data_IF_932021075844
#
_entry.id   IF_932021075844
#
_cell.length_a   1.000
_cell.length_b   1.000
_cell.length_c   1.000
_cell.angle_alpha   90.00
_cell.angle_beta   90.00
_cell.angle_gamma   90.00
#
_symmetry.space_group_name_H-M   'P 1'
#
loop_
_entity.id
_entity.type
_entity.pdbx_description
1 polymer ?
#
# COMPACT_ATOMS: atom_id res chain seq x y z
N UNK A 1 4.14 31.50 -18.56
CA UNK A 1 2.94 30.89 -18.05
C UNK A 1 3.18 29.55 -17.46
N UNK A 2 3.02 29.22 -16.27
CA UNK A 2 2.78 27.56 -15.72
C UNK A 2 1.92 26.96 -16.34
N UNK A 3 1.95 25.99 -17.23
CA UNK A 3 1.01 25.23 -17.84
C UNK A 3 0.11 24.51 -16.76
N UNK A 4 -1.10 24.47 -17.40
CA UNK A 4 -2.14 24.13 -16.51
C UNK A 4 -2.96 22.81 -17.13
N UNK A 5 -4.32 21.92 -17.23
CA UNK A 5 -4.41 21.36 -17.80
C UNK A 5 -5.46 22.32 -18.20
N UNK A 6 -6.29 21.78 -19.59
CA UNK A 6 -7.35 22.48 -19.32
C UNK A 6 -8.86 22.40 -18.54
N UNK A 7 -9.39 22.90 -18.41
CA UNK A 7 -10.90 22.25 -17.33
C UNK A 7 -10.47 21.61 -16.05
N UNK A 8 -9.42 21.80 -15.82
CA UNK A 8 -9.29 21.01 -14.45
C UNK A 8 -9.88 21.52 -12.80
N UNK A 9 -10.38 22.86 -12.71
CA UNK A 9 -10.79 23.81 -12.15
C UNK A 9 -12.47 22.95 -11.96
N UNK A 10 -12.67 23.16 -13.37
CA UNK A 10 -14.27 22.39 -13.08
C UNK A 10 -14.31 20.66 -12.58
N UNK A 11 -13.33 20.48 -13.16
CA UNK A 11 -13.21 18.36 -13.12
C UNK A 11 -12.89 18.64 -11.28
N UNK A 12 -12.07 19.24 -10.83
CA UNK A 12 -11.75 19.26 -9.64
C UNK A 12 -12.95 19.72 -8.63
N UNK A 13 -14.25 20.70 -9.07
CA UNK A 13 -14.80 21.20 -8.47
C UNK A 13 -16.63 19.75 -8.24
N UNK A 14 -16.32 19.41 -9.78
CA UNK A 14 -17.56 18.12 -9.96
C UNK A 14 -16.88 17.31 -9.20
N UNK A 15 -15.54 17.09 -9.26
CA UNK A 15 -14.95 15.87 -8.20
C UNK A 15 -15.48 16.37 -6.40
N UNK A 16 -15.12 17.55 -6.21
CA UNK A 16 -15.57 17.81 -4.64
C UNK A 16 -17.09 17.51 -4.71
N UNK A 17 -18.06 17.52 -5.43
CA UNK A 17 -19.29 17.14 -5.43
C UNK A 17 -19.97 16.08 -5.62
N UNK A 18 -19.35 15.27 -6.63
CA UNK A 18 -19.63 13.80 -6.08
C UNK A 18 -19.04 13.30 -5.21
N UNK A 19 -17.91 13.75 -4.12
CA UNK A 19 -17.56 13.54 -3.08
C UNK A 19 -17.48 14.07 -1.76
N UNK A 20 -19.16 15.11 -2.00
CA UNK A 20 -19.57 15.75 -1.22
C UNK A 20 -19.47 14.94 0.50
N UNK A 21 -20.30 13.71 0.44
CA UNK A 21 -20.45 12.94 1.23
C UNK A 21 -19.87 12.36 1.81
N UNK A 22 -18.42 12.43 1.24
CA UNK A 22 -17.03 11.57 2.20
C UNK A 22 -17.45 10.39 2.60
N UNK A 23 -18.10 9.16 1.75
CA UNK A 23 -18.78 8.26 1.82
C UNK A 23 -17.67 6.82 1.56
N UNK A 24 -16.69 7.22 1.05
CA UNK A 24 -15.86 6.56 0.54
C UNK A 24 -14.83 5.31 1.79
N UNK A 25 -14.38 4.52 1.68
CA UNK A 25 -13.63 3.25 2.62
C UNK A 25 -12.31 4.49 3.07
N UNK A 26 -11.86 5.39 2.48
CA UNK A 26 -10.62 5.91 2.99
C UNK A 26 -11.15 6.78 3.99
N UNK A 27 -12.18 7.69 3.48
CA UNK A 27 -12.37 8.34 4.50
C UNK A 27 -13.01 7.98 5.95
N UNK A 28 -13.50 7.11 6.00
CA UNK A 28 -13.81 5.96 7.73
C UNK A 28 -12.57 4.93 8.12
N UNK A 29 -12.00 4.62 6.85
CA UNK A 29 -11.45 3.08 7.08
C UNK A 29 -9.75 3.37 6.71
N UNK A 30 -9.74 4.78 6.14
CA UNK A 30 -7.87 5.19 6.12
C UNK A 30 -7.11 5.85 6.63
N UNK A 31 -5.55 5.93 6.48
CA UNK A 31 -5.16 6.63 7.38
C UNK A 31 -5.45 7.51 8.39
N UNK A 32 -6.03 8.65 7.97
CA UNK A 32 -6.56 9.59 8.59
C UNK A 32 -7.82 9.04 9.70
N UNK A 33 -7.96 8.01 9.42
CA UNK A 33 -8.67 7.51 11.04
C UNK A 33 -8.35 6.70 11.70
N UNK A 34 -7.39 6.29 11.20
CA UNK A 34 -6.63 4.66 12.08
C UNK A 34 -5.90 5.13 12.98
N UNK A 35 -6.20 5.66 13.91
CA UNK A 35 -5.40 5.69 15.14
C UNK A 35 -6.51 5.81 16.39
N UNK A 36 -5.92 5.76 17.27
CA UNK A 36 -6.53 6.33 18.94
C UNK A 36 -6.76 7.63 19.04
N UNK A 37 -8.04 8.10 18.90
CA UNK A 37 -8.25 9.05 19.68
C UNK A 37 -8.23 9.41 21.03
N UNK A 38 -7.08 10.66 21.38
CA UNK A 38 -6.66 11.00 22.35
C UNK A 38 -5.37 10.49 22.97
N UNK A 39 -4.69 9.30 22.10
CA UNK A 39 -3.53 9.22 22.00
C UNK A 39 -2.47 10.17 22.11
N UNK A 40 -1.10 10.03 23.01
CA UNK A 40 0.32 11.31 22.70
C UNK A 40 0.22 10.91 21.45
N UNK A 41 0.74 12.57 21.18
CA UNK A 41 1.06 12.63 20.00
C UNK A 41 2.11 11.69 19.35
N UNK A 42 3.27 11.37 20.02
CA UNK A 42 4.04 10.34 19.22
C UNK A 42 3.65 8.98 19.09
N UNK A 43 2.53 8.23 19.95
CA UNK A 43 1.67 7.19 19.54
C UNK A 43 0.86 7.33 18.56
N UNK A 44 0.14 8.29 18.36
CA UNK A 44 -0.91 8.81 17.20
C UNK A 44 0.17 8.76 15.71
N UNK A 45 0.95 9.07 15.70
CA UNK A 45 2.34 9.75 14.73
C UNK A 45 2.65 8.14 14.31
N UNK A 46 3.20 7.28 15.56
CA UNK A 46 3.12 5.82 15.29
C UNK A 46 2.27 4.88 14.70
N UNK A 47 1.16 5.27 14.82
CA UNK A 47 0.36 4.55 14.32
C UNK A 47 -0.38 5.16 13.30
N UNK A 48 -0.32 6.22 12.83
CA UNK A 48 -0.28 6.69 11.20
C UNK A 48 0.51 5.99 10.44
N UNK A 49 1.90 5.93 10.96
CA UNK A 49 2.72 5.32 10.09
C UNK A 49 2.60 3.57 9.79
N UNK A 50 1.99 2.90 10.82
CA UNK A 50 2.01 1.93 10.80
C UNK A 50 0.98 1.38 9.58
N UNK A 51 -0.40 2.34 10.40
CA UNK A 51 -1.54 1.98 9.12
C UNK A 51 -1.39 2.04 7.39
N UNK A 52 -0.02 3.24 7.33
CA UNK A 52 0.26 3.72 5.87
C UNK A 52 0.92 2.35 5.28
N UNK A 53 2.34 1.96 6.65
CA UNK A 53 2.85 0.55 6.28
C UNK A 53 1.68 -0.53 5.60
N UNK A 54 0.47 -1.01 6.41
CA UNK A 54 -0.14 -2.04 5.98
C UNK A 54 -1.26 -1.54 5.20
N UNK A 55 -1.45 -0.78 4.84
CA UNK A 55 -2.39 -0.24 3.92
C UNK A 55 -1.61 -0.48 1.91
N UNK A 56 -0.58 -1.02 1.93
CA UNK A 56 0.07 -1.30 0.90
C UNK A 56 -0.65 -2.60 0.02
N UNK A 57 -1.14 -2.61 -1.10
CA UNK A 57 -1.80 -3.77 -2.01
C UNK A 57 -2.90 -4.42 -0.83
N UNK A 58 -3.59 -3.85 0.25
CA UNK A 58 -4.25 -3.96 1.08
C UNK A 58 -5.37 -3.04 1.01
N UNK A 59 -7.08 -3.11 1.20
CA UNK A 59 -8.14 -2.79 1.05
C UNK A 59 -8.13 -2.24 2.36
N UNK A 60 -8.68 -0.77 2.51
CA UNK A 60 -9.06 -0.03 3.69
C UNK A 60 -9.55 -0.81 4.72
N UNK A 61 -10.52 -1.43 4.51
CA UNK A 61 -11.42 -2.30 5.15
C UNK A 61 -10.75 -3.35 6.24
N UNK A 62 -9.70 -3.75 5.58
CA UNK A 62 -8.70 -5.23 5.99
C UNK A 62 -7.60 -4.18 6.71
N UNK A 63 -7.51 -3.18 6.67
CA UNK A 63 -5.84 -2.61 7.25
C UNK A 63 -6.50 -2.23 8.29
N UNK A 64 -8.43 -1.32 8.42
CA UNK A 64 -8.35 -0.73 9.59
C UNK A 64 -9.04 -1.84 10.81
N UNK A 65 -9.25 -3.30 10.34
CA UNK A 65 -9.85 -4.27 11.16
C UNK A 65 -8.56 -4.57 11.98
N UNK A 66 -6.69 -4.45 11.04
CA UNK A 66 -6.21 -4.86 11.77
C UNK A 66 -5.34 -4.13 12.38
N UNK A 67 -5.55 -2.64 12.53
CA UNK A 67 -4.97 -1.37 13.28
C UNK A 67 -6.16 -1.56 14.39
N UNK A 68 -7.34 -1.78 14.58
CA UNK A 68 -7.62 -1.93 15.71
C UNK A 68 -7.42 -3.34 16.81
N UNK A 69 -7.24 -4.14 15.79
CA UNK A 69 -6.88 -5.29 16.69
C UNK A 69 -5.22 -5.16 17.66
N UNK A 70 -4.50 -4.33 16.50
CA UNK A 70 -3.40 -3.98 16.83
C UNK A 70 -3.40 -3.02 18.15
N UNK A 71 -3.95 -1.92 18.08
CA UNK A 71 -4.63 -0.89 19.58
C UNK A 71 -4.70 -1.40 20.36
N UNK A 72 -5.83 -2.39 19.91
CA UNK A 72 -6.81 -3.35 21.48
C UNK A 72 -5.64 -3.67 22.07
N UNK A 73 -4.09 -4.11 21.43
CA UNK A 73 -3.30 -4.93 21.75
C UNK A 73 -2.03 -4.34 22.25
N UNK A 74 -2.04 -2.88 21.91
CA UNK A 74 -0.70 -1.68 22.43
C UNK A 74 -0.42 -1.47 20.84
N UNK A 75 -0.94 -0.75 19.81
CA UNK A 75 0.00 -0.49 18.91
C UNK A 75 0.98 0.89 19.39
N UNK A 76 1.92 0.44 20.14
CA UNK A 76 3.49 1.21 20.27
C UNK A 76 4.58 0.93 19.73
N UNK A 77 5.54 1.43 19.70
CA UNK A 77 7.03 1.36 19.21
C UNK A 77 7.17 0.13 20.51
N UNK A 78 7.41 0.43 21.48
CA UNK A 78 7.62 -0.93 23.01
C UNK A 78 7.05 -1.84 22.51
N UNK A 79 5.54 -1.51 22.89
CA UNK A 79 4.73 -2.65 22.37
C UNK A 79 4.48 -3.82 21.42
N UNK A 80 5.08 -3.16 20.12
CA UNK A 80 5.53 -4.16 19.18
C UNK A 80 6.64 -4.68 19.38
N UNK A 81 8.00 -4.00 19.69
CA UNK A 81 8.95 -4.56 19.98
C UNK A 81 8.77 -5.51 20.89
N UNK A 82 7.86 -5.82 22.06
CA UNK A 82 7.71 -6.72 23.22
C UNK A 82 6.93 -8.26 22.50
N UNK A 83 5.79 -8.35 21.65
CA UNK A 83 5.22 -8.80 20.89
C UNK A 83 5.93 -10.04 20.14
N UNK A 84 5.74 -10.95 20.14
CA UNK A 84 6.48 -12.18 19.29
C UNK A 84 5.80 -12.28 17.90
N UNK A 85 7.06 -12.42 17.48
CA UNK A 85 6.34 -12.55 15.74
C UNK A 85 5.53 -13.35 14.89
N UNK A 86 4.73 -14.16 15.89
CA UNK A 86 4.18 -15.23 15.46
C UNK A 86 2.80 -14.89 15.77
N UNK A 87 2.57 -13.94 16.87
CA UNK A 87 1.52 -12.98 17.55
C UNK A 87 1.06 -11.73 17.05
N UNK A 88 2.04 -10.96 16.41
CA UNK A 88 2.19 -10.20 15.74
C UNK A 88 1.19 -10.53 14.70
N UNK A 89 1.71 -11.58 13.83
CA UNK A 89 1.41 -12.16 12.70
C UNK A 89 -0.25 -12.70 12.51
N UNK A 90 -0.73 -12.82 13.56
CA UNK A 90 -2.34 -13.21 14.25
C UNK A 90 -2.62 -11.57 14.24
N UNK A 91 -2.01 -10.89 14.81
CA UNK A 91 -2.99 -9.53 14.51
C UNK A 91 -2.65 -8.64 13.58
N UNK A 92 -1.88 -8.87 12.90
CA UNK A 92 -2.05 -8.66 10.89
C UNK A 92 -2.92 -9.21 10.24
N UNK A 93 -2.86 -10.70 10.13
CA UNK A 93 -3.96 -11.03 9.38
C UNK A 93 -5.42 -10.72 8.92
N UNK A 94 -5.91 -10.62 8.39
CA UNK A 94 -5.41 -11.31 6.69
C UNK A 94 -4.71 -10.12 5.83
N UNK A 95 -4.16 -9.49 6.18
CA UNK A 95 -3.36 -7.86 5.65
C UNK A 95 -2.44 -9.33 4.51
N UNK A 96 -2.51 -8.25 3.32
CA UNK A 96 -2.01 -8.40 1.92
C UNK A 96 -0.37 -8.32 2.14
N UNK A 97 0.23 -9.66 2.13
CA UNK A 97 1.64 -9.93 2.70
C UNK A 97 2.17 -9.68 3.86
N UNK A 98 1.16 -10.20 4.99
CA UNK A 98 1.43 -9.75 6.30
C UNK A 98 2.75 -9.88 7.21
N UNK A 99 3.32 -11.28 6.52
CA UNK A 99 4.70 -11.87 7.26
C UNK A 99 5.26 -10.77 7.04
N UNK A 100 5.76 -10.57 5.44
CA UNK A 100 6.85 -9.30 5.39
C UNK A 100 6.78 -7.84 6.27
N UNK A 101 5.23 -7.61 6.21
CA UNK A 101 4.93 -6.86 6.51
C UNK A 101 5.30 -6.71 8.44
N UNK A 102 5.14 -7.68 9.23
CA UNK A 102 5.62 -7.99 10.31
C UNK A 102 7.09 -7.76 10.65
N UNK A 103 7.71 -8.19 9.62
CA UNK A 103 9.49 -8.18 9.63
C UNK A 103 9.73 -6.40 9.46
N UNK A 104 8.74 -5.79 8.60
CA UNK A 104 9.18 -4.58 7.90
C UNK A 104 8.57 -3.97 9.33
N UNK A 105 7.58 -3.81 10.10
CA UNK A 105 7.31 -3.07 11.18
C UNK A 105 8.24 -3.73 12.46
N UNK A 106 8.57 -4.56 12.39
CA UNK A 106 9.83 -4.78 13.92
C UNK A 106 10.86 -4.22 13.59
N UNK A 107 11.23 -4.33 12.04
CA UNK A 107 12.25 -3.60 12.02
C UNK A 107 12.45 -1.72 12.44
N UNK A 108 11.34 -1.42 11.76
CA UNK A 108 11.11 0.06 11.65
C UNK A 108 11.16 0.04 13.18
N UNK A 109 10.47 -0.49 14.01
CA UNK A 109 9.93 -0.36 15.64
C UNK A 109 11.57 0.18 16.08
N UNK A 110 12.75 -1.18 15.61
CA UNK A 110 13.86 -0.92 16.56
C UNK A 110 15.00 0.25 15.75
N UNK A 111 14.73 0.60 14.49
CA UNK A 111 15.47 1.91 13.94
C UNK A 111 14.96 2.88 14.91
N UNK A 112 13.13 3.23 15.35
CA UNK A 112 12.31 4.29 15.78
C UNK A 112 13.13 4.63 17.77
N UNK A 113 13.38 3.10 17.69
CA UNK A 113 13.67 3.11 19.58
C UNK A 113 15.12 3.63 19.67
N UNK A 114 15.91 3.53 18.56
CA UNK A 114 17.55 3.82 18.75
C UNK A 114 17.89 4.93 18.47
N UNK A 115 16.88 5.56 16.97
CA UNK A 115 17.65 6.72 16.74
C UNK A 115 16.63 8.10 16.52
N UNK A 116 15.45 7.64 16.81
CA UNK A 116 14.69 8.30 17.00
C UNK A 116 13.86 8.40 18.40
N UNK A 117 14.20 8.06 19.64
CA UNK A 117 13.48 7.85 20.70
C UNK A 117 12.06 7.14 20.91
N UNK A 118 12.10 6.45 20.39
CA UNK A 118 10.25 6.19 19.81
C UNK A 118 9.55 6.82 19.42
N UNK A 119 9.64 7.65 18.32
CA UNK A 119 9.09 8.92 17.48
C UNK A 119 9.31 8.33 16.27
N UNK A 120 8.62 8.44 15.06
CA UNK A 120 8.74 8.72 13.87
C UNK A 120 9.35 9.95 13.57
N UNK A 121 10.42 10.04 12.26
CA UNK A 121 10.61 10.92 11.84
C UNK A 121 10.34 11.97 11.50
N UNK A 122 10.38 13.51 11.35
CA UNK A 122 9.63 14.50 10.73
C UNK A 122 10.26 15.42 9.76
N UNK A 123 10.85 14.02 8.97
CA UNK A 123 11.01 14.62 7.63
C UNK A 123 10.70 13.55 6.88
N UNK A 124 10.85 13.51 5.15
CA UNK A 124 10.25 12.61 4.22
C UNK A 124 12.23 12.17 4.22
N UNK A 125 12.85 12.74 4.06
CA UNK A 125 13.93 11.27 3.48
C UNK A 125 14.18 10.48 4.97
N UNK A 126 13.78 10.58 6.28
CA UNK A 126 14.24 10.63 7.26
C UNK A 126 13.00 8.95 6.97
N UNK A 127 11.43 9.31 6.85
CA UNK A 127 10.67 8.74 6.58
C UNK A 127 10.68 7.66 5.42
N UNK A 128 11.00 7.89 4.73
CA UNK A 128 11.86 7.04 3.54
C UNK A 128 13.26 5.98 3.66
N UNK A 129 13.94 6.47 4.92
CA UNK A 129 15.14 5.53 5.68
C UNK A 129 14.26 4.65 6.22
N UNK A 130 13.17 4.60 6.65
CA UNK A 130 12.84 3.17 7.49
C UNK A 130 12.24 1.91 6.75
N UNK A 131 12.33 0.62 7.16
CA UNK A 131 12.15 -0.40 6.45
C UNK A 131 10.69 -0.44 5.72
N UNK A 132 10.41 -0.81 4.33
CA UNK A 132 9.16 -0.53 3.74
C UNK A 132 8.48 0.40 3.83
N UNK A 133 8.69 1.54 3.78
CA UNK A 133 8.40 2.85 3.78
C UNK A 133 9.36 3.45 2.68
N UNK A 134 7.96 3.93 1.49
CA UNK A 134 8.39 4.77 0.49
C UNK A 134 7.83 6.12 -0.30
N UNK A 135 8.49 6.91 -0.87
CA UNK A 135 7.91 8.12 -1.11
C UNK A 135 6.43 8.40 -0.75
N UNK A 136 5.13 8.34 -1.64
CA UNK A 136 4.19 7.68 -0.91
C UNK A 136 3.72 7.94 0.64
N UNK A 137 4.47 7.21 1.15
CA UNK A 137 3.81 6.69 2.38
C UNK A 137 4.54 8.32 3.59
N UNK A 138 6.06 8.30 2.41
CA UNK A 138 6.45 9.67 3.37
C UNK A 138 5.59 10.46 3.53
N UNK A 139 5.15 11.15 2.15
CA UNK A 139 4.20 12.58 2.56
C UNK A 139 2.93 12.83 2.80
N UNK A 140 2.10 11.24 2.86
CA UNK A 140 0.92 10.97 3.68
C UNK A 140 1.60 11.04 4.74
N UNK A 141 2.21 10.39 5.40
CA UNK A 141 3.24 10.28 7.14
C UNK A 141 3.14 11.70 7.80
N UNK A 142 3.79 12.85 6.54
CA UNK A 142 4.15 14.30 7.38
C UNK A 142 2.54 14.84 6.90
N UNK A 143 1.56 14.65 6.15
CA UNK A 143 1.20 15.23 5.89
C UNK A 143 -0.12 14.76 7.35
N UNK A 144 -0.71 13.94 7.51
CA UNK A 144 -1.60 13.42 8.51
C UNK A 144 -0.74 13.19 9.79
N UNK A 145 0.47 12.64 9.85
CA UNK A 145 0.87 12.73 11.31
C UNK A 145 1.36 13.97 12.20
N UNK A 146 2.31 14.42 10.95
CA UNK A 146 2.63 16.28 11.33
C UNK A 146 2.03 17.43 10.86
N UNK A 147 1.12 17.36 10.18
CA UNK A 147 0.51 18.32 9.76
C UNK A 147 0.72 19.08 8.88
N UNK A 148 2.11 18.98 8.08
CA UNK A 148 2.72 19.63 7.17
C UNK A 148 2.73 18.62 5.80
N UNK A 149 2.22 19.60 4.84
CA UNK A 149 2.23 19.37 3.52
C UNK A 149 3.37 19.03 2.39
N UNK A 150 3.78 18.08 2.77
CA UNK A 150 5.79 18.48 2.32
C UNK A 150 5.73 17.86 0.29
N UNK A 151 4.52 16.98 0.47
CA UNK A 151 4.35 16.46 -1.45
C UNK A 151 2.90 16.26 -1.66
N UNK A 152 3.16 15.77 -2.80
CA UNK A 152 1.09 15.19 -2.82
C UNK A 152 1.80 13.47 -3.24
N UNK A 153 1.29 12.64 -2.32
CA UNK A 153 1.30 11.53 -1.97
C UNK A 153 0.36 10.24 -2.56
N UNK A 154 1.21 10.29 -3.86
CA UNK A 154 0.34 9.77 -5.53
C UNK A 154 0.53 8.37 -5.20
N UNK A 155 -0.54 7.77 -5.69
CA UNK A 155 -1.05 6.17 -5.31
C UNK A 155 -1.78 5.65 -6.67
N UNK A 156 -2.20 4.99 -6.93
CA UNK A 156 -2.92 4.05 -8.05
C UNK A 156 -3.90 4.13 -8.45
N UNK A 157 -4.44 4.93 -7.21
CA UNK A 157 -6.16 6.11 -7.55
C UNK A 157 -5.20 6.97 -7.64
N UNK A 158 -4.81 8.17 -7.59
CA UNK A 158 -4.39 8.92 -7.99
C UNK A 158 -3.73 9.21 -9.08
N UNK A 159 -2.38 8.40 -9.43
CA UNK A 159 -1.85 7.93 -10.58
C UNK A 159 -2.70 7.54 -12.16
N UNK A 160 -3.38 6.84 -11.60
CA UNK A 160 -4.64 6.31 -12.60
C UNK A 160 -5.49 7.65 -13.28
N UNK A 161 -6.25 8.57 -11.84
CA UNK A 161 -7.59 9.43 -12.42
C UNK A 161 -6.85 10.16 -13.23
N UNK A 162 -5.38 10.79 -12.47
CA UNK A 162 -4.52 12.11 -12.92
C UNK A 162 -4.85 12.00 -14.52
N UNK A 163 -3.96 10.74 -15.18
CA UNK A 163 -3.95 10.03 -16.43
C UNK A 163 -5.03 10.19 -17.07
N UNK A 164 -6.23 9.87 -16.55
CA UNK A 164 -7.69 9.47 -17.30
C UNK A 164 -8.23 10.97 -17.28
N UNK A 165 -7.82 11.97 -16.69
CA UNK A 165 -8.64 13.49 -16.59
C UNK A 165 -7.68 14.48 -17.22
N UNK A 166 -6.80 13.79 -17.86
CA UNK A 166 -5.30 14.24 -18.65
C UNK A 166 -4.71 15.60 -18.00
N UNK A 167 -4.62 15.36 -16.99
CA UNK A 167 -4.03 16.45 -15.78
C UNK A 167 -2.21 16.35 -15.60
N UNK A 168 -1.79 15.51 -16.60
CA UNK A 168 -0.32 15.31 -16.86
C UNK A 168 -0.01 16.08 -18.88
N UNK A 169 0.46 16.37 -18.93
CA UNK A 169 1.41 16.74 -20.04
C UNK A 169 1.52 16.01 -21.11
N UNK A 170 1.92 14.92 -20.05
CA UNK A 170 2.57 13.66 -20.73
C UNK A 170 1.92 12.32 -20.08
N UNK A 171 1.06 11.57 -20.55
CA UNK A 171 1.08 10.40 -20.04
C UNK A 171 1.55 9.62 -18.88
N UNK A 172 2.23 9.58 -18.07
CA UNK A 172 2.88 9.37 -16.77
C UNK A 172 2.99 7.32 -16.56
N UNK A 173 4.14 6.85 -16.70
CA UNK A 173 4.02 5.46 -16.15
C UNK A 173 4.46 5.52 -15.25
N UNK A 174 4.82 6.00 -13.88
CA UNK A 174 5.23 5.86 -12.78
C UNK A 174 4.58 6.98 -11.55
N UNK A 175 4.10 6.62 -10.59
CA UNK A 175 3.35 7.80 -9.36
C UNK A 175 4.37 8.62 -8.99
N UNK A 176 5.84 8.53 -9.04
CA UNK A 176 6.68 9.56 -8.57
C UNK A 176 6.96 10.90 -10.12
N UNK A 177 6.82 10.12 -11.58
CA UNK A 177 6.46 10.77 -12.07
C UNK A 177 5.15 12.05 -12.38
N UNK A 178 4.16 11.70 -11.80
CA UNK A 178 2.64 11.71 -11.39
C UNK A 178 2.94 12.80 -10.47
N UNK A 179 3.50 12.51 -9.62
CA UNK A 179 3.64 13.37 -8.20
C UNK A 179 4.55 14.64 -9.36
N UNK A 180 5.18 14.40 -9.64
CA UNK A 180 6.32 15.93 -9.92
C UNK A 180 5.18 16.64 -10.83
N UNK A 181 5.08 15.79 -11.71
CA UNK A 181 3.98 16.65 -12.57
C UNK A 181 2.67 17.21 -12.30
N UNK A 182 1.83 16.81 -11.01
CA UNK A 182 1.03 17.62 -10.81
C UNK A 182 1.64 18.29 -9.77
N UNK A 183 2.52 18.44 -8.77
CA UNK A 183 3.47 19.59 -7.99
C UNK A 183 3.84 20.57 -9.37
N UNK A 184 3.84 20.44 -10.26
CA UNK A 184 4.53 21.43 -11.24
C UNK A 184 3.40 22.43 -11.56
N UNK A 185 2.18 21.87 -11.36
CA UNK A 185 1.17 23.18 -11.49
C UNK A 185 0.37 23.36 -10.71
N UNK A 186 -0.25 22.24 -9.78
CA UNK A 186 -1.31 22.24 -9.15
C UNK A 186 -0.57 22.92 -7.84
N UNK A 187 -1.93 24.31 -7.64
CA UNK A 187 -2.02 24.82 -6.73
C UNK A 187 -1.42 24.53 -4.92
N UNK A 188 -0.14 25.06 -4.13
CA UNK A 188 0.32 23.75 -2.90
C UNK A 188 -0.98 23.73 -2.15
N UNK A 189 -2.25 25.09 -1.69
CA UNK A 189 -3.12 24.36 -0.60
C UNK A 189 -3.97 23.40 -1.12
N UNK A 190 -4.07 22.80 -2.39
CA UNK A 190 -4.69 21.89 -3.13
C UNK A 190 -4.10 20.06 -2.45
N UNK A 191 -2.73 20.74 -2.22
CA UNK A 191 -2.19 19.62 -2.10
C UNK A 191 -2.10 18.12 -1.16
N UNK A 192 -2.75 18.76 0.06
CA UNK A 192 -3.25 17.61 1.19
C UNK A 192 -4.59 17.08 0.72
N UNK A 193 -5.45 18.05 0.31
CA UNK A 193 -6.46 17.95 -0.36
C UNK A 193 -6.94 16.82 -1.43
N UNK A 194 -6.08 16.74 -2.57
CA UNK A 194 -6.13 16.27 -3.95
C UNK A 194 -5.94 14.58 -3.40
N UNK A 195 -4.93 14.22 -2.63
CA UNK A 195 -5.24 12.62 -2.26
C UNK A 195 -6.35 12.24 -2.05
N UNK A 196 -7.03 12.30 -0.81
CA UNK A 196 -8.05 11.75 -0.08
C UNK A 196 -8.95 11.75 -0.65
N UNK A 197 -9.39 13.35 -2.21
CA UNK A 197 -9.99 13.27 -2.79
C UNK A 197 -10.36 12.39 -3.86
N UNK A 198 -9.49 12.02 -4.62
CA UNK A 198 -8.98 11.25 -5.82
C UNK A 198 -9.25 10.03 -5.22
N UNK A 199 -8.51 9.68 -4.19
CA UNK A 199 -8.77 8.37 -3.84
C UNK A 199 -9.86 7.78 -3.52
N UNK A 200 -10.86 8.33 -2.98
CA UNK A 200 -12.22 8.13 -2.89
C UNK A 200 -12.83 8.33 -3.91
N UNK A 201 -12.61 9.40 -5.31
CA UNK A 201 -13.39 9.20 -6.30
C UNK A 201 -13.03 7.91 -7.32
N UNK A 202 -11.71 7.78 -7.10
CA UNK A 202 -11.19 6.60 -7.97
C UNK A 202 -11.53 5.16 -7.12
N UNK A 203 -12.27 5.49 -5.80
CA UNK A 203 -12.66 3.70 -5.19
C UNK A 203 -14.13 3.64 -5.64
N UNK A 204 -15.20 4.85 -5.95
CA UNK A 204 -16.57 4.35 -6.35
C UNK A 204 -17.01 4.95 -7.47
N UNK A 205 -16.28 5.90 -8.06
CA UNK A 205 -16.58 6.45 -9.80
C UNK A 205 -15.26 6.15 -10.86
N UNK A 206 -14.48 6.55 -10.71
CA UNK A 206 -13.74 6.09 -11.48
C UNK A 206 -12.73 4.99 -11.36
N UNK A 207 -13.53 3.50 -11.27
CA UNK A 207 -12.46 2.56 -10.89
C UNK A 207 -11.80 1.96 -12.24
N UNK A 208 -10.65 1.02 -11.52
CA UNK A 208 -10.01 0.34 -12.85
C UNK A 208 -10.71 0.14 -13.87
N UNK A 209 -11.53 -0.95 -13.72
CA UNK A 209 -12.34 -1.55 -14.49
C UNK A 209 -13.96 -1.02 -14.68
N UNK A 210 -14.36 -0.97 -15.87
CA UNK A 210 -15.61 -0.31 -15.95
C UNK A 210 -16.03 1.09 -15.09
N UNK A 211 -15.33 2.48 -15.40
CA UNK A 211 -15.68 3.31 -14.54
C UNK A 211 -17.15 3.52 -14.41
N UNK A 212 -17.60 4.73 -13.95
CA UNK A 212 -19.17 4.66 -14.37
C UNK A 212 -19.13 6.03 -14.42
N UNK A 213 -18.50 6.10 -15.74
CA UNK A 213 -18.84 7.49 -16.96
C UNK A 213 -19.69 8.04 -16.92
N UNK A 214 -20.70 7.46 -17.21
CA UNK A 214 -22.41 7.92 -17.18
C UNK A 214 -23.12 8.33 -16.13
N UNK A 215 -22.29 8.33 -14.71
CA UNK A 215 -22.86 9.35 -13.51
C UNK A 215 -22.02 9.95 -13.17
N UNK A 216 -20.48 10.32 -14.16
CA UNK A 216 -19.93 10.85 -13.49
C UNK A 216 -20.19 12.14 -14.05
N UNK A 217 -20.28 13.99 -13.66
CA UNK A 217 -20.01 15.09 -13.23
C UNK A 217 -19.60 15.21 -14.92
N UNK A 218 -18.08 15.22 -14.97
CA UNK A 218 -17.09 14.90 -15.52
C UNK A 218 -16.99 14.98 -17.30
N UNK A 219 -17.92 13.75 -17.39
CA UNK A 219 -18.27 13.18 -19.08
C UNK A 219 -18.15 13.83 -19.61
N UNK A 220 -18.44 15.15 -19.52
CA UNK A 220 -18.55 16.22 -21.46
C UNK A 220 -17.21 16.82 -21.14
N UNK A 221 -16.71 16.95 -19.83
CA UNK A 221 -14.79 17.24 -20.11
C UNK A 221 -13.70 16.22 -20.08
N UNK A 222 -14.02 15.15 -19.69
CA UNK A 222 -13.35 14.13 -19.17
C UNK A 222 -12.20 13.34 -21.14
N UNK A 223 -11.11 13.74 -20.87
CA UNK A 223 -10.89 12.96 -22.33
C UNK A 223 -11.06 11.62 -22.43
N UNK A 224 -10.98 11.07 -21.50
CA UNK A 224 -11.13 9.25 -21.52
C UNK A 224 -12.02 8.90 -21.07
N UNK A 225 -13.44 9.65 -21.20
CA UNK A 225 -15.03 9.23 -20.73
C UNK A 225 -15.51 8.61 -22.14
N UNK A 226 -14.91 8.57 -23.01
CA UNK A 226 -15.79 7.97 -24.46
C UNK A 226 -14.52 7.41 -25.39
N UNK A 227 -13.44 6.79 -24.52
CA UNK A 227 -12.70 5.56 -25.07
C UNK A 227 -13.20 4.69 -24.68
N UNK A 228 -13.24 3.29 -25.87
CA UNK A 228 -13.39 2.18 -25.62
C UNK A 228 -12.51 1.84 -24.77
N UNK A 229 -12.96 0.73 -23.94
CA UNK A 229 -12.02 0.37 -22.88
C UNK A 229 -11.18 -0.45 -23.67
N UNK A 230 -9.79 -0.59 -22.70
CA UNK A 230 -8.42 -1.03 -23.27
C UNK A 230 -9.02 -2.58 -23.74
N UNK A 231 -8.81 -3.04 -25.34
CA UNK A 231 -9.37 -4.09 -25.78
C UNK A 231 -8.05 -5.31 -24.72
N UNK A 232 -8.70 -5.83 -23.55
CA UNK A 232 -8.05 -7.23 -23.40
C UNK A 232 -7.12 -8.28 -24.74
N UNK A 233 -5.50 -7.71 -24.41
CA UNK A 233 -5.03 -8.69 -25.19
C UNK A 233 -5.25 -10.11 -24.81
N UNK A 234 -6.21 -11.08 -25.56
CA UNK A 234 -6.88 -12.12 -25.48
C UNK A 234 -5.11 -12.87 -25.46
N UNK A 235 -4.88 -13.65 -24.35
CA UNK A 235 -4.07 -14.66 -24.33
C UNK A 235 -4.52 -15.42 -25.63
N UNK A 236 -3.16 -15.35 -27.22
CA UNK A 236 -3.54 -16.64 -28.01
C UNK A 236 -3.21 -17.56 -27.49
N UNK A 237 -4.06 -18.49 -27.65
CA UNK A 237 -3.06 -19.89 -27.29
C UNK A 237 -2.37 -20.26 -28.07
N UNK A 238 -1.35 -20.64 -26.91
CA UNK A 238 -0.02 -21.83 -27.67
C UNK A 238 -0.58 -22.27 -28.10
N UNK A 239 -1.06 -22.66 -29.85
CA UNK A 239 -1.24 -23.72 -30.59
C UNK A 239 -0.14 -25.12 -30.00
N UNK A 240 -0.91 -25.76 -29.32
CA UNK A 240 -0.23 -27.14 -29.29
C UNK A 240 -0.14 -28.08 -30.50
N UNK A 241 0.77 -27.69 -31.33
CA UNK A 241 1.06 -28.79 -32.33
C UNK A 241 1.19 -30.35 -31.49
N UNK A 242 0.15 -30.71 -32.14
CA UNK A 242 -0.26 -32.04 -32.31
C UNK A 242 0.43 -32.72 -32.88
N UNK A 243 1.16 -33.46 -32.70
CA UNK A 243 1.94 -34.44 -33.66
C UNK A 243 1.31 -35.69 -33.60
N UNK A 244 0.91 -36.51 -35.06
CA UNK A 244 0.39 -37.93 -35.17
C UNK A 244 0.88 -38.77 -34.33
N UNK A 245 0.55 -40.10 -34.22
CA UNK A 245 0.63 -41.18 -33.22
C UNK A 245 1.44 -42.06 -34.18
N UNK A 246 2.25 -42.34 -34.30
CA UNK A 246 3.41 -43.38 -34.96
C UNK A 246 4.13 -44.65 -33.38
N UNK A 247 3.52 -45.59 -34.47
CA UNK A 247 3.48 -46.77 -33.25
C UNK A 247 5.42 -47.59 -33.36
N UNK A 248 5.87 -47.78 -32.05
CA UNK A 248 7.22 -48.74 -32.40
C UNK A 248 7.28 -49.44 -31.09
N UNK A 249 7.55 -50.75 -32.07
CA UNK A 249 7.88 -52.48 -31.25
C UNK A 249 8.70 -51.87 -30.13
N UNK A 250 8.50 -53.17 -29.17
CA UNK A 250 9.31 -53.14 -27.85
C UNK A 250 10.39 -54.34 -28.77
N UNK A 251 11.43 -54.35 -28.60
CA UNK A 251 12.48 -55.25 -29.04
C UNK A 251 13.54 -54.90 -27.73
N UNK A 252 14.03 -56.02 -26.79
CA UNK A 252 14.83 -55.74 -25.63
C UNK A 252 16.16 -55.96 -26.08
N UNK A 253 16.94 -55.15 -24.78
CA UNK A 253 18.48 -54.86 -24.89
C UNK A 253 19.25 -55.93 -24.34
N UNK A 254 20.94 -56.40 -24.49
CA UNK A 254 21.59 -57.52 -23.98
C UNK A 254 22.35 -55.91 -23.42
N UNK A 255 22.83 -56.64 -22.32
CA UNK A 255 24.04 -55.45 -21.39
C UNK A 255 25.58 -55.99 -22.35
N UNK A 256 26.19 -54.59 -21.88
CA UNK A 256 27.71 -54.92 -21.77
C UNK A 256 28.18 -53.15 -21.67
N UNK A 257 29.01 -52.27 -20.66
CA UNK A 257 30.39 -52.61 -20.81
C UNK A 257 31.04 -51.13 -20.98
N UNK A 258 31.67 -50.01 -20.41
CA UNK A 258 32.63 -49.63 -19.93
C UNK A 258 34.04 -49.74 -21.30
N UNK A 259 34.54 -48.15 -21.47
CA UNK A 259 35.99 -48.04 -21.48
C UNK A 259 35.34 -46.52 -22.38
N UNK A 260 37.06 -45.73 -21.51
CA UNK A 260 37.57 -44.51 -21.33
C UNK A 260 38.32 -44.03 -22.52
N UNK A 261 38.41 -42.33 -22.87
CA UNK A 261 39.03 -41.63 -23.24
C UNK A 261 39.85 -41.73 -24.73
N UNK A 262 40.32 -40.93 -25.50
CA UNK A 262 40.05 -39.15 -24.78
C UNK A 262 39.85 -38.21 -26.60
N UNK A 263 39.67 -37.15 -25.44
CA UNK A 263 39.46 -36.20 -26.22
C UNK A 263 41.13 -35.16 -27.74
N UNK A 264 40.84 -34.66 -28.36
CA UNK A 264 42.37 -33.43 -28.56
C UNK A 264 41.18 -32.06 -29.18
N UNK A 265 41.67 -31.21 -29.05
CA UNK A 265 41.20 -29.59 -29.33
C UNK A 265 41.09 -29.45 -30.43
N UNK A 266 40.47 -28.28 -30.89
CA UNK A 266 40.56 -26.66 -31.40
C UNK A 266 39.63 -25.82 -32.09
N UNK A 267 39.77 -24.83 -31.65
CA UNK A 267 39.35 -23.81 -32.68
C UNK A 267 38.23 -22.83 -32.72
N UNK A 268 38.72 -21.72 -31.94
CA UNK A 268 37.48 -20.16 -31.87
C UNK A 268 37.36 -19.65 -33.53
N UNK A 269 36.68 -18.85 -33.27
CA UNK A 269 37.08 -17.00 -33.83
C UNK A 269 36.07 -16.19 -32.81
N UNK A 270 36.73 -15.01 -32.36
CA UNK A 270 36.58 -13.87 -32.46
C UNK A 270 35.50 -12.55 -32.41
N UNK A 271 35.72 -11.69 -31.42
CA UNK A 271 35.20 -10.62 -31.50
C UNK A 271 35.83 -9.11 -31.60
N UNK A 272 35.33 -7.99 -31.78
CA UNK A 272 36.56 -6.80 -32.42
C UNK A 272 36.34 -5.44 -32.03
N UNK A 273 37.75 -5.57 -31.65
CA UNK A 273 38.01 -3.88 -31.33
C UNK A 273 37.67 -3.14 -29.96
N UNK A 274 38.79 -2.25 -28.98
CA UNK A 274 39.40 -1.96 -29.39
C UNK A 274 40.43 -0.78 -28.18
N UNK A 275 41.51 -0.84 -28.16
CA UNK A 275 42.60 0.69 -27.80
C UNK A 275 42.33 0.99 -26.29
N UNK A 276 43.89 1.53 -25.59
CA UNK A 276 45.05 1.39 -25.73
C UNK A 276 45.67 1.82 -24.30
N UNK A 277 47.24 0.91 -24.03
CA UNK A 277 48.27 1.77 -23.66
C UNK A 277 48.55 2.40 -22.11
N UNK A 278 49.52 1.67 -22.19
CA UNK A 278 50.45 2.14 -20.47
C UNK A 278 51.12 3.16 -20.28
N UNK A 279 52.19 3.31 -19.35
CA UNK A 279 53.09 2.88 -18.72
C UNK A 279 53.67 2.61 -17.34
N UNK A 280 54.48 1.38 -16.39
CA UNK A 280 55.16 0.87 -15.82
C UNK A 280 55.36 1.87 -14.23
N UNK A 281 56.18 1.44 -13.78
CA UNK A 281 56.81 0.15 -12.86
C UNK A 281 57.19 0.32 -11.24
N UNK A 282 58.14 -0.25 -10.21
CA UNK A 282 57.85 -1.84 -10.01
C UNK A 282 58.09 -1.79 -8.46
N UNK A 283 57.56 -3.32 -7.82
CA UNK A 283 58.80 -3.95 -7.06
C UNK A 283 58.10 -4.80 -5.85
N UNK A 284 58.85 -6.09 -5.40
CA UNK A 284 58.81 -7.30 -4.61
C UNK A 284 57.90 -8.08 -4.63
N UNK A 285 58.29 -9.31 -4.85
CA UNK A 285 58.98 -10.75 -4.35
C UNK A 285 58.24 -10.74 -2.55
N UNK A 286 57.21 -12.11 -2.15
CA UNK A 286 57.14 -12.59 -1.42
C UNK A 286 56.50 -14.45 -1.84
N UNK A 287 57.13 -15.45 -0.82
CA UNK A 287 57.28 -16.73 -1.04
C UNK A 287 55.71 -17.32 -0.77
N UNK A 288 55.28 -18.99 -0.82
CA UNK A 288 54.03 -19.45 -0.83
C UNK A 288 54.22 -20.36 0.00
N UNK A 289 52.90 -20.86 1.02
CA UNK A 289 52.59 -21.33 2.07
C UNK A 289 52.32 -22.89 1.45
N UNK A 290 52.84 -24.02 2.57
CA UNK A 290 53.00 -25.39 2.17
C UNK A 290 51.81 -26.16 2.78
N UNK A 291 51.59 -27.51 2.28
CA UNK A 291 49.34 -28.04 3.18
C UNK A 291 50.00 -28.80 3.70
N UNK A 292 49.07 -28.87 4.74
CA UNK A 292 48.44 -29.68 5.86
C UNK A 292 48.48 -31.29 5.33
N UNK A 293 48.84 -32.25 6.34
CA UNK A 293 48.81 -33.95 6.01
C UNK A 293 48.11 -34.23 6.94
N UNK A 294 47.11 -35.32 6.29
CA UNK A 294 47.07 -36.38 6.66
C UNK A 294 45.96 -37.00 8.18
N UNK A 295 44.59 -37.57 7.86
CA UNK A 295 44.58 -39.06 8.23
C UNK A 295 43.82 -39.79 8.38
N UNK A 296 43.48 -40.79 7.44
CA UNK A 296 42.51 -41.65 7.29
C UNK A 296 42.13 -42.36 8.53
N UNK A 297 40.27 -43.00 8.09
CA UNK A 297 39.84 -43.91 8.72
C UNK A 297 38.78 -44.74 7.91
N UNK A 298 39.04 -46.31 8.18
CA UNK A 298 38.04 -47.14 7.10
C UNK A 298 36.66 -47.32 7.50
N UNK A 299 36.18 -47.80 6.60
CA UNK A 299 34.55 -47.70 5.92
C UNK A 299 33.86 -48.61 6.82
N UNK A 300 32.42 -48.32 8.16
CA UNK A 300 31.49 -48.62 8.48
C UNK A 300 30.93 -49.27 7.86
N UNK A 301 30.07 -50.89 8.13
CA UNK A 301 29.40 -51.64 6.98
C UNK A 301 27.57 -50.90 7.66
N UNK A 302 26.74 -51.13 6.32
CA UNK A 302 25.82 -50.85 5.66
C UNK A 302 24.46 -51.37 6.79
N UNK A 303 23.79 -50.59 7.86
CA UNK A 303 23.03 -50.75 8.87
C UNK A 303 22.06 -50.70 8.51
N UNK A 304 21.13 -51.56 8.91
CA UNK A 304 19.47 -52.30 8.02
C UNK A 304 18.51 -50.90 8.28
N UNK A 305 17.71 -50.82 7.78
CA UNK A 305 16.82 -49.90 7.61
C UNK A 305 15.37 -50.81 8.59
N UNK A 306 15.41 -50.43 10.27
CA UNK A 306 13.73 -51.18 10.38
C UNK A 306 12.29 -50.90 9.61
N UNK A 307 11.39 -51.69 9.88
CA UNK A 307 10.66 -51.70 8.67
C UNK A 307 9.60 -51.47 10.68
N UNK A 308 8.76 -50.69 9.85
CA UNK A 308 7.61 -49.97 11.13
C UNK A 308 6.60 -51.40 11.08
N UNK A 309 6.19 -51.75 12.14
CA UNK A 309 5.31 -52.35 12.79
C UNK A 309 3.89 -52.00 11.96
N UNK A 310 2.69 -52.71 10.92
CA UNK A 310 1.52 -52.06 10.41
C UNK A 310 0.35 -51.91 11.95
N UNK A 311 -0.04 -51.28 11.77
CA UNK A 311 -1.16 -50.45 13.32
C UNK A 311 -2.35 -51.49 12.95
N UNK A 312 -2.56 -52.15 13.88
CA UNK A 312 -3.75 -53.21 14.24
C UNK A 312 -5.02 -52.30 13.40
N UNK A 313 -6.08 -53.52 12.45
CA UNK A 313 -7.24 -53.26 12.69
C UNK A 313 -8.25 -52.99 13.64
N UNK A 314 -9.16 -52.34 13.65
CA UNK A 314 -9.83 -51.73 14.34
C UNK A 314 -11.33 -50.75 14.18
N UNK A 315 -12.01 -52.33 14.42
CA UNK A 315 -13.76 -51.06 14.52
C UNK A 315 -14.28 -49.95 13.90
N UNK A 316 -15.06 -50.26 12.98
CA UNK A 316 -16.37 -49.42 12.43
C UNK A 316 -16.77 -48.78 13.82
N UNK A 317 -16.63 -47.81 14.11
CA UNK A 317 -17.70 -47.07 14.77
C UNK A 317 -19.00 -46.05 14.07
N UNK A 318 -19.87 -45.73 14.44
CA UNK A 318 -21.61 -45.96 13.73
C UNK A 318 -21.07 -43.97 12.99
N UNK A 319 -21.28 -43.97 11.91
CA UNK A 319 -21.40 -42.63 11.22
C UNK A 319 -22.14 -41.64 12.14
N UNK A 320 -22.15 -40.33 12.73
CA UNK A 320 -22.91 -39.54 12.85
C UNK A 320 -23.93 -39.06 11.96
N UNK A 321 -25.40 -38.87 11.79
CA UNK A 321 -25.95 -38.38 10.80
C UNK A 321 -25.31 -36.82 10.45
N UNK A 322 -25.41 -36.68 9.18
CA UNK A 322 -24.70 -35.47 8.74
C UNK A 322 -26.00 -33.92 9.29
N UNK A 323 -25.52 -32.81 9.49
CA UNK A 323 -26.13 -32.18 10.22
C UNK A 323 -27.44 -31.30 8.93
N UNK A 324 -28.77 -31.10 9.52
CA UNK A 324 -29.46 -30.58 8.64
C UNK A 324 -29.69 -29.15 8.23
N UNK A 325 -29.92 -28.89 7.13
CA UNK A 325 -29.86 -27.54 6.21
C UNK A 325 -30.91 -26.88 7.15
N UNK A 326 -30.17 -25.50 6.68
CA UNK A 326 -31.25 -24.43 8.12
C UNK A 326 -32.40 -24.44 7.50
N UNK A 327 -33.80 -24.46 8.65
CA UNK A 327 -34.99 -23.66 8.25
C UNK A 327 -34.67 -22.38 7.95
N UNK A 328 -35.57 -21.84 6.65
CA UNK A 328 -36.08 -20.60 5.92
C UNK A 328 -36.97 -20.13 7.34
N UNK A 329 -36.47 -18.94 7.99
CA UNK A 329 -37.77 -18.23 8.65
C UNK A 329 -39.13 -17.81 7.85
N UNK A 330 -39.98 -18.54 8.65
CA UNK A 330 -41.74 -17.92 8.26
C UNK A 330 -41.43 -16.94 7.34
N UNK A 331 -42.28 -16.54 6.39
CA UNK A 331 -42.76 -15.31 5.89
C UNK A 331 -43.53 -14.33 6.78
N UNK A 332 -42.63 -12.75 6.91
CA UNK A 332 -43.46 -11.99 7.41
C UNK A 332 -44.58 -12.02 6.75
N UNK A 333 -45.97 -12.22 7.57
CA UNK A 333 -47.43 -11.36 6.85
C UNK A 333 -47.02 -9.46 6.76
N UNK A 334 -48.46 -9.43 5.95
CA UNK A 334 -47.89 -7.49 5.44
C UNK A 334 -48.52 -7.04 6.53
N UNK A 335 -47.34 -5.56 6.40
CA UNK A 335 -47.36 -4.38 7.17
C UNK A 335 -48.84 -3.77 7.16
N UNK A 336 -49.63 -3.33 8.16
CA UNK A 336 -50.36 -2.26 8.25
C UNK A 336 -50.39 -0.73 7.43
N UNK A 337 -50.82 -0.54 6.55
CA UNK A 337 -50.97 1.00 6.07
C UNK A 337 -50.78 2.07 7.20
N UNK A 338 -50.09 2.96 6.86
CA UNK A 338 -49.59 4.28 7.22
C UNK A 338 -51.05 5.31 7.34
N UNK A 339 -51.50 5.69 8.10
CA UNK A 339 -52.09 6.90 8.53
C UNK A 339 -51.98 7.92 7.76
N UNK A 340 -52.78 8.75 6.79
CA UNK A 340 -52.67 10.17 6.66
C UNK A 340 -52.54 11.25 7.49
N UNK A 341 -51.46 11.68 7.12
CA UNK A 341 -50.64 12.99 7.50
C UNK A 341 -52.03 13.84 7.49
N UNK A 342 -52.38 15.09 8.10
CA UNK A 342 -53.05 15.63 8.21
C UNK A 342 -52.44 17.42 7.46
N UNK A 343 -52.61 18.20 6.50
CA UNK A 343 -52.01 19.48 6.08
C UNK A 343 -52.57 20.47 7.17
N UNK A 344 -51.88 21.56 7.66
CA UNK A 344 -52.43 22.39 8.19
C UNK A 344 -53.07 23.62 7.09
N UNK A 345 -54.27 24.00 6.89
CA UNK A 345 -54.56 25.54 5.97
C UNK A 345 -53.79 26.38 7.13
N UNK A 346 -53.61 27.73 6.75
CA UNK A 346 -53.58 28.82 7.14
C UNK A 346 -53.55 29.59 6.14
N UNK A 347 -54.93 30.89 5.81
CA UNK A 347 -55.21 32.11 5.78
C UNK A 347 -55.69 33.16 6.14
N UNK A 348 -55.66 34.23 5.88
CA UNK A 348 -55.70 34.75 4.79
C UNK A 348 -54.84 36.16 4.76
N UNK A 349 -54.65 36.96 3.38
CA UNK A 349 -53.32 38.05 3.22
C UNK A 349 -54.24 38.88 3.67
N UNK A 350 -53.50 40.53 4.24
CA UNK A 350 -54.13 41.30 3.26
C UNK A 350 -52.89 42.51 2.24
N UNK A 351 -53.24 43.05 1.89
CA UNK A 351 -52.80 44.43 0.93
C UNK A 351 -51.20 44.46 0.32
N UNK A 352 -51.62 45.29 -0.48
CA UNK A 352 -50.10 45.49 -1.57
C UNK A 352 -50.35 47.24 -1.63
N UNK A 353 -48.96 47.78 -1.15
CA UNK A 353 -48.59 49.06 -1.15
C UNK A 353 -46.96 48.87 -1.52
N UNK A 354 -46.38 49.49 -2.64
CA UNK A 354 -45.20 50.05 -3.14
C UNK A 354 -45.09 51.55 -3.01
N UNK A 355 -43.77 52.27 -3.36
CA UNK A 355 -42.55 51.97 -3.24
C UNK A 355 -42.05 53.20 -2.26
N UNK A 356 -40.86 53.60 -1.46
CA UNK A 356 -39.94 54.77 -1.70
C UNK A 356 -38.45 54.66 -0.93
N UNK A 357 -37.60 55.08 -1.53
CA UNK A 357 -36.07 55.66 -1.26
C UNK A 357 -34.96 54.99 -0.89
N UNK A 358 -33.99 54.72 -1.17
CA UNK A 358 -31.93 54.57 -1.05
C UNK A 358 -31.74 55.63 -0.17
N UNK A 359 -30.85 55.91 0.06
CA UNK A 359 -29.77 54.46 0.53
C UNK A 359 -29.05 55.20 2.56
N UNK A 360 -27.59 55.28 2.38
CA UNK A 360 -27.16 54.38 3.44
C UNK A 360 -26.04 55.01 4.58
N UNK A 361 -25.71 54.79 5.66
CA UNK A 361 -24.98 54.62 6.53
C UNK A 361 -24.25 53.46 7.54
N UNK A 362 -23.48 52.70 7.97
CA UNK A 362 -21.90 53.18 8.22
C UNK A 362 -22.27 52.63 9.95
N UNK A 363 -20.93 51.15 9.79
CA UNK A 363 -20.35 51.16 10.94
C UNK A 363 -20.52 51.17 12.49
N UNK A 364 -20.49 50.04 12.92
CA UNK A 364 -20.44 49.93 14.34
C UNK A 364 -20.09 47.88 14.54
N UNK A 365 -18.50 47.92 13.87
CA UNK A 365 -17.88 47.44 15.33
C UNK A 365 -18.18 45.95 16.45
N UNK A 366 -17.61 45.14 15.59
CA UNK A 366 -17.66 43.59 16.60
C UNK A 366 -15.52 43.80 16.03
N UNK A 367 -14.98 44.06 16.80
CA UNK A 367 -14.00 43.80 17.93
C UNK A 367 -13.34 42.15 17.61
N UNK A 368 -11.79 42.54 17.70
CA UNK A 368 -10.69 42.21 17.80
C UNK A 368 -10.48 40.65 18.35
N UNK A 369 -10.33 39.52 18.08
CA UNK A 369 -10.77 37.89 18.88
C UNK A 369 -9.89 36.80 18.14
N UNK A 370 -9.87 36.94 16.54
CA UNK A 370 -9.20 36.08 15.67
C UNK A 370 -7.97 36.44 14.88
N UNK A 371 -6.85 37.30 15.09
CA UNK A 371 -5.26 37.26 15.01
C UNK A 371 -4.48 37.40 15.94
N UNK A 372 -4.29 36.32 16.59
CA UNK A 372 -3.41 35.73 17.67
C UNK A 372 -2.99 34.10 17.37
N UNK A 373 -2.95 33.04 16.25
CA UNK A 373 -2.55 32.11 16.34
C UNK A 373 -1.70 31.59 15.06
N UNK A 374 -0.83 32.71 14.51
CA UNK A 374 -0.25 32.32 12.95
C UNK A 374 1.20 32.26 13.64
N UNK A 375 1.76 32.64 14.82
CA UNK A 375 2.94 32.36 15.19
C UNK A 375 3.31 31.72 16.33
N UNK A 376 2.98 30.06 15.81
CA UNK A 376 3.75 28.80 16.31
C UNK A 376 4.98 28.20 15.90
N UNK A 377 6.70 28.65 16.65
CA UNK A 377 7.42 28.17 16.09
C UNK A 377 7.64 26.79 15.52
N UNK A 378 8.09 26.20 14.69
CA UNK A 378 8.31 24.96 14.34
C UNK A 378 9.27 24.43 15.67
N UNK A 379 8.41 23.19 16.12
CA UNK A 379 9.57 22.42 17.25
C UNK A 379 11.18 21.78 16.79
N UNK A 380 11.83 22.88 17.50
CA UNK A 380 13.37 22.04 16.83
C UNK A 380 13.81 21.06 16.74
N UNK A 381 14.46 20.63 15.44
CA UNK A 381 15.13 19.69 15.55
C UNK A 381 15.43 18.64 16.45
N UNK A 382 14.92 17.67 16.40
CA UNK A 382 14.89 16.47 17.73
C UNK A 382 16.66 16.58 17.78
N UNK A 383 16.86 16.96 18.75
CA UNK A 383 18.12 16.77 19.45
C UNK A 383 18.32 15.10 19.57
N UNK A 384 19.97 15.39 19.50
CA UNK A 384 20.31 13.46 19.09
C UNK A 384 20.02 12.92 20.30
N UNK A 385 19.16 12.06 20.24
CA UNK A 385 18.96 11.10 21.00
C UNK A 385 20.03 10.34 21.57
N UNK A 386 19.66 10.80 23.44
CA UNK A 386 20.73 9.71 23.83
C UNK A 386 20.64 8.41 24.01
N UNK A 387 21.86 7.83 23.56
CA UNK A 387 22.13 6.59 23.60
C UNK A 387 21.07 5.65 25.29
N UNK A 388 20.05 5.42 24.96
CA UNK A 388 19.13 4.32 26.03
C UNK A 388 19.84 3.15 26.23
N UNK A 389 20.79 3.10 27.19
CA UNK A 389 21.12 1.58 28.25
C UNK A 389 19.77 0.56 28.09
N UNK A 390 19.57 -0.02 27.05
CA UNK A 390 19.20 -1.57 28.02
C UNK A 390 19.18 -2.10 28.70
N UNK A 391 18.46 -2.19 29.54
CA UNK A 391 18.50 -2.81 31.14
C UNK A 391 18.83 -4.21 30.63
N UNK A 392 19.61 -4.69 30.39
CA UNK A 392 20.14 -6.26 30.30
C UNK A 392 21.41 -6.40 29.48
N UNK A 393 22.52 -6.18 29.60
CA UNK A 393 23.56 -6.53 28.66
C UNK A 393 23.29 -8.04 27.88
N UNK A 394 23.20 -7.95 26.94
CA UNK A 394 23.77 -8.77 25.50
C UNK A 394 23.84 -8.38 24.26
N UNK A 395 25.07 -8.22 23.87
CA UNK A 395 25.24 -7.96 22.39
C UNK A 395 25.42 -9.05 21.68
N UNK A 396 24.66 -8.72 20.33
CA UNK A 396 24.85 -10.05 19.42
C UNK A 396 24.24 -9.12 18.43
#
# INVERSE_FOLDING_TARGET
>A
ERWEPPDWRIQLAHIREMRRSRDAPVDHMGAETCYEPGAPAPVRRFQVLVSLMLSSQTRDEVTAAAMARLRAHGCTVDGILSTDHEALGRLLHPVGFWRTKAGYLRRTCLVLQQQFCGDIPDSVEGLVGLPGVGPKMAHLAMSIAWGRVSGIGVDTHVHRVSNRLGWLRTASRTAEQTRSALEDWLPRALWGEVNWLLVGFGQQKCRPLRPLCSECLNQSCCPSAHQPPPTQRTKTPRQEDQDPPTQRTKTPRPPTQRTKTPHPEDHAPKTPHQEDLAPRPPTKRTSPPRPPTKRTSPPRPPTQRPKTPRPPTKRTSPQDPPPRPPQDPPPRGPRPPRPPTKRPQAGPTPSRTSPDLLPPASSRAKTEAEQEEDEREPPPPSASCPPRRLKGGKVL
#
